data_IF_817780030524
#
_entry.id   IF_817780030524
#
_cell.length_a   1.000
_cell.length_b   1.000
_cell.length_c   1.000
_cell.angle_alpha   90.00
_cell.angle_beta   90.00
_cell.angle_gamma   90.00
#
_symmetry.space_group_name_H-M   'P 1'
#
loop_
_entity.id
_entity.type
_entity.pdbx_description
1 polymer ?
#
# COMPACT_ATOMS: atom_id res chain seq x y z
N UNK A 1 -22.27 -6.85 -0.45
CA UNK A 1 -22.40 -5.55 -0.09
C UNK A 1 -21.68 -5.02 1.04
N UNK A 2 -20.96 -5.05 1.78
CA UNK A 2 -20.11 -4.80 2.59
C UNK A 2 -19.77 -3.29 3.04
N UNK A 3 -21.19 -2.89 3.67
CA UNK A 3 -21.15 -1.74 4.39
C UNK A 3 -19.44 -1.59 4.95
N UNK A 4 -18.83 -0.23 4.39
CA UNK A 4 -17.31 -0.03 4.72
C UNK A 4 -17.61 0.71 6.61
N UNK A 5 -16.86 -0.04 7.34
CA UNK A 5 -17.06 0.65 8.76
C UNK A 5 -16.78 2.03 9.46
N UNK A 6 -17.81 2.52 9.84
CA UNK A 6 -17.16 4.06 10.21
C UNK A 6 -16.29 4.49 11.02
N UNK A 7 -15.12 5.02 11.28
CA UNK A 7 -14.19 5.20 12.25
C UNK A 7 -14.49 4.45 13.40
N UNK A 8 -15.58 5.03 14.31
CA UNK A 8 -16.13 4.83 15.48
C UNK A 8 -16.31 3.50 15.95
N UNK A 9 -16.95 2.50 14.72
CA UNK A 9 -17.12 1.59 14.38
C UNK A 9 -15.67 0.10 14.87
N UNK A 10 -14.81 1.20 14.09
CA UNK A 10 -13.46 0.19 14.00
C UNK A 10 -12.93 0.39 15.53
N UNK A 11 -12.92 1.24 16.17
CA UNK A 11 -12.26 1.98 17.47
C UNK A 11 -13.19 1.08 18.16
N UNK A 12 -13.53 0.66 18.53
CA UNK A 12 -14.67 -0.33 19.24
C UNK A 12 -14.77 -1.73 19.08
N UNK A 13 -14.56 -2.11 18.19
CA UNK A 13 -13.43 -3.34 17.78
C UNK A 13 -12.79 -3.33 18.07
N UNK A 14 -11.68 -2.40 17.89
CA UNK A 14 -10.15 -2.53 18.74
C UNK A 14 -10.10 -3.29 20.10
N UNK A 15 -10.83 -1.74 20.87
CA UNK A 15 -11.09 -1.84 22.17
C UNK A 15 -11.23 -3.02 22.71
N UNK A 16 -12.50 -4.00 21.86
CA UNK A 16 -13.14 -5.40 22.50
C UNK A 16 -11.91 -6.17 22.14
N UNK A 17 -10.90 -6.00 20.98
CA UNK A 17 -9.59 -6.94 20.83
C UNK A 17 -8.78 -7.08 21.75
N UNK A 18 -8.71 -5.50 22.22
CA UNK A 18 -7.36 -5.32 22.96
C UNK A 18 -8.18 -6.15 24.89
N UNK A 19 -9.53 -6.31 24.81
CA UNK A 19 -9.93 -7.11 25.70
C UNK A 19 -10.00 -9.07 25.93
N UNK A 20 -9.34 -8.71 24.47
CA UNK A 20 -9.08 -10.43 24.58
C UNK A 20 -10.02 -10.96 23.50
N UNK A 21 -11.22 -10.49 22.57
CA UNK A 21 -12.07 -10.38 21.62
C UNK A 21 -11.57 -11.22 20.24
N UNK A 22 -10.78 -12.64 20.00
CA UNK A 22 -10.38 -13.19 18.85
C UNK A 22 -11.34 -12.79 17.54
N UNK A 23 -12.48 -12.18 17.52
CA UNK A 23 -13.42 -12.47 16.61
C UNK A 23 -13.36 -10.92 16.67
N UNK A 24 -13.78 -10.07 17.02
CA UNK A 24 -13.77 -8.56 17.18
C UNK A 24 -12.20 -8.48 16.20
N UNK A 25 -10.78 -8.84 16.46
CA UNK A 25 -9.78 -8.44 15.81
C UNK A 25 -9.93 -9.01 14.53
N UNK A 26 -10.43 -10.16 14.66
CA UNK A 26 -10.83 -10.72 12.57
C UNK A 26 -11.64 -10.08 12.01
N UNK A 27 -12.40 -9.25 12.49
CA UNK A 27 -13.29 -7.97 11.92
C UNK A 27 -12.43 -6.95 11.58
N UNK A 28 -12.01 -6.21 12.46
CA UNK A 28 -10.36 -5.41 12.30
C UNK A 28 -9.83 -5.64 11.24
N UNK A 29 -9.31 -7.05 10.94
CA UNK A 29 -8.42 -7.31 9.89
C UNK A 29 -9.16 -7.21 8.43
N UNK A 30 -10.55 -7.88 8.17
CA UNK A 30 -10.97 -7.62 7.29
C UNK A 30 -11.50 -6.56 6.76
N UNK A 31 -11.95 -5.15 7.57
CA UNK A 31 -11.86 -3.87 7.17
C UNK A 31 -11.03 -3.10 6.47
N UNK A 32 -9.90 -3.24 7.67
CA UNK A 32 -8.34 -2.69 7.26
C UNK A 32 -7.75 -3.20 6.10
N UNK A 33 -7.78 -4.54 5.73
CA UNK A 33 -6.91 -5.45 5.13
C UNK A 33 -7.15 -5.11 3.59
N UNK A 34 -8.27 -4.07 2.71
CA UNK A 34 -7.78 -3.24 1.36
C UNK A 34 -7.12 -1.96 1.73
N UNK A 35 -7.06 -1.40 2.65
CA UNK A 35 -5.81 -0.23 3.17
C UNK A 35 -4.71 -0.33 3.20
N UNK A 36 -4.34 -1.65 3.73
CA UNK A 36 -2.93 -2.31 3.98
C UNK A 36 -2.41 -2.82 2.76
N UNK A 37 -3.07 -3.30 2.23
CA UNK A 37 -3.20 -4.23 0.87
C UNK A 37 -2.76 -3.35 -0.24
N UNK A 38 -3.68 -2.30 -1.06
CA UNK A 38 -3.28 -1.56 -1.22
C UNK A 38 -1.81 -0.39 -1.22
N UNK A 39 -1.61 -0.02 0.34
CA UNK A 39 -0.06 0.19 0.39
C UNK A 39 0.93 -0.53 0.28
N UNK A 40 0.99 -2.23 0.41
CA UNK A 40 2.21 -2.58 0.44
C UNK A 40 1.81 -3.19 -1.38
N UNK A 41 1.04 -3.18 -1.78
CA UNK A 41 0.76 -3.60 -3.38
C UNK A 41 1.74 -1.91 -3.51
N UNK A 42 2.05 -0.87 -3.27
CA UNK A 42 2.59 0.23 -3.53
C UNK A 42 4.24 0.34 -3.86
N UNK A 43 4.40 -0.11 -2.25
CA UNK A 43 5.88 -0.80 -1.71
C UNK A 43 7.02 -1.46 -1.68
N UNK A 44 5.75 -2.75 -2.01
CA UNK A 44 6.49 -4.34 -2.06
C UNK A 44 7.39 -4.12 -3.60
N UNK A 45 8.27 -4.88 -3.81
CA UNK A 45 8.95 -5.38 -4.75
C UNK A 45 8.74 -6.11 -5.75
N UNK A 46 7.55 -7.79 -4.61
CA UNK A 46 6.84 -8.34 -5.53
C UNK A 46 5.82 -8.84 -4.48
N UNK A 47 5.20 -9.38 -5.25
CA UNK A 47 3.74 -10.12 -4.91
C UNK A 47 4.06 -11.25 -3.71
N UNK A 48 4.96 -11.66 -3.64
CA UNK A 48 5.26 -12.55 -2.38
C UNK A 48 5.89 -11.78 -1.38
N UNK A 49 6.47 -11.03 -1.47
CA UNK A 49 7.26 -9.98 -0.61
C UNK A 49 5.65 -9.18 0.34
N UNK A 50 4.57 -8.81 -0.64
CA UNK A 50 3.29 -8.14 -0.13
C UNK A 50 3.02 -9.12 0.84
N UNK A 51 2.46 -10.39 0.16
CA UNK A 51 1.95 -11.36 1.12
C UNK A 51 2.58 -11.62 2.42
N UNK A 52 4.01 -11.49 2.42
CA UNK A 52 4.63 -11.76 3.68
C UNK A 52 4.42 -11.05 4.56
N UNK A 53 4.94 -9.32 4.12
CA UNK A 53 4.83 -8.47 5.00
C UNK A 53 2.94 -8.20 5.00
N UNK A 54 2.80 -8.73 4.50
CA UNK A 54 0.95 -8.36 5.18
C UNK A 54 0.29 -9.57 6.53
N UNK A 55 1.17 -10.45 6.21
CA UNK A 55 0.84 -11.68 6.94
C UNK A 55 1.95 -10.96 8.43
N UNK A 56 2.83 -11.00 8.47
CA UNK A 56 4.00 -10.45 9.36
C UNK A 56 3.60 -9.16 9.59
N UNK A 57 2.86 -7.89 9.20
CA UNK A 57 2.02 -6.91 9.84
C UNK A 57 0.57 -7.38 10.62
N UNK A 58 -0.02 -8.48 10.33
CA UNK A 58 -0.95 -8.95 11.23
C UNK A 58 -0.97 -9.14 12.31
N UNK A 59 0.25 -10.32 12.41
CA UNK A 59 0.94 -10.75 13.68
C UNK A 59 1.53 -10.12 14.38
N UNK A 60 1.80 -8.93 13.87
CA UNK A 60 3.00 -7.95 14.94
C UNK A 60 1.84 -6.90 15.09
N UNK A 61 0.55 -6.46 14.23
CA UNK A 61 -0.38 -5.94 15.20
C UNK A 61 -1.08 -6.64 16.06
N UNK A 62 -1.17 -7.88 15.95
CA UNK A 62 -1.86 -8.88 17.46
C UNK A 62 -0.94 -8.98 18.47
N UNK A 63 0.35 -9.03 18.36
CA UNK A 63 1.18 -8.80 19.51
C UNK A 63 1.29 -7.48 20.00
N UNK A 64 0.99 -6.76 19.52
CA UNK A 64 1.09 -5.09 20.02
C UNK A 64 -0.02 -4.68 20.12
N UNK A 65 -1.18 -5.11 19.98
CA UNK A 65 -2.58 -4.55 20.11
C UNK A 65 -3.01 -4.07 21.61
N UNK A 66 -2.50 -4.68 22.72
CA UNK A 66 -2.46 -4.11 23.81
C UNK A 66 -1.94 -2.57 24.24
N UNK A 67 -0.67 -2.61 23.50
CA UNK A 67 -0.08 -1.19 23.03
C UNK A 67 -0.72 -0.15 22.60
N UNK A 68 -1.19 -0.74 21.58
CA UNK A 68 -2.23 0.56 20.21
C UNK A 68 -2.99 1.71 21.36
N UNK A 69 -2.88 3.04 20.91
CA UNK A 69 -3.19 4.12 21.66
C UNK A 69 -3.75 4.55 20.50
N UNK A 70 -5.15 5.21 20.71
CA UNK A 70 -5.59 5.53 19.34
C UNK A 70 -5.51 7.11 19.19
N UNK A 71 -4.12 7.30 18.74
CA UNK A 71 -3.56 8.84 18.79
C UNK A 71 -3.51 8.98 17.28
N UNK A 72 -5.03 8.60 16.64
CA UNK A 72 -5.02 8.31 14.97
C UNK A 72 -5.71 7.34 14.82
N UNK A 73 -5.49 7.47 13.34
CA UNK A 73 -6.30 5.67 12.66
C UNK A 73 -5.44 4.85 12.84
N UNK A 74 -6.16 3.46 13.10
CA UNK A 74 -6.31 1.81 12.77
C UNK A 74 -5.00 1.53 11.93
N UNK A 75 -5.59 1.87 10.66
CA UNK A 75 -5.01 1.82 9.73
C UNK A 75 -3.61 2.00 9.46
N UNK A 76 -3.80 3.72 10.01
CA UNK A 76 -2.17 4.52 9.82
C UNK A 76 -1.33 3.52 10.78
N UNK A 77 -1.60 3.51 12.05
CA UNK A 77 -1.03 2.75 12.89
C UNK A 77 -0.27 1.19 12.13
N UNK A 78 -1.03 0.64 11.73
CA UNK A 78 -0.75 -0.86 10.51
C UNK A 78 0.11 -0.27 9.63
N UNK A 79 -0.01 0.38 9.05
CA UNK A 79 0.74 1.37 7.55
C UNK A 79 2.22 1.29 8.28
N UNK A 80 2.15 2.20 9.67
CA UNK A 80 3.56 2.24 10.48
C UNK A 80 4.42 1.09 10.65
N UNK A 81 3.50 -0.72 11.37
CA UNK A 81 4.25 -1.47 11.32
C UNK A 81 4.79 -2.08 9.85
N UNK A 82 3.95 -2.22 8.75
CA UNK A 82 4.18 -2.36 7.87
C UNK A 82 5.39 -2.07 6.66
N UNK A 83 5.15 -0.53 7.21
CA UNK A 83 6.50 0.15 6.57
C UNK A 83 7.88 -0.27 7.18
N UNK A 84 8.15 -0.19 8.48
CA UNK A 84 8.87 -0.87 8.97
C UNK A 84 9.59 -2.63 8.67
N UNK A 85 8.61 -3.05 8.70
CA UNK A 85 8.82 -4.90 8.05
C UNK A 85 9.18 -4.56 6.82
N UNK A 86 8.54 -3.63 6.00
CA UNK A 86 9.21 -4.03 4.48
C UNK A 86 10.63 -3.54 4.56
N UNK A 87 10.99 -2.46 5.09
CA UNK A 87 12.17 -1.71 4.95
C UNK A 87 13.05 -2.35 5.49
N UNK A 88 13.33 -3.26 6.64
CA UNK A 88 13.96 -4.20 7.69
C UNK A 88 14.34 -5.48 6.43
N UNK A 89 13.30 -6.18 5.75
CA UNK A 89 13.39 -7.31 4.44
C UNK A 89 13.77 -6.35 3.41
N UNK A 90 13.32 -5.40 2.77
CA UNK A 90 14.38 -5.03 1.62
C UNK A 90 15.79 -5.04 2.32
N UNK A 91 15.93 -4.16 3.13
CA UNK A 91 17.76 -3.84 3.82
C UNK A 91 18.03 -5.17 3.89
N UNK A 92 17.50 -6.11 4.25
CA UNK A 92 17.93 -7.77 4.44
C UNK A 92 18.09 -8.31 3.11
N UNK A 93 17.16 -8.41 2.00
CA UNK A 93 17.84 -8.56 0.28
C UNK A 93 18.99 -8.02 0.02
N UNK A 94 18.80 -6.92 0.22
CA UNK A 94 19.52 -5.93 -0.63
C UNK A 94 21.35 -6.64 0.04
N UNK A 95 21.38 -6.94 1.50
CA UNK A 95 22.69 -7.36 1.80
C UNK A 95 22.79 -8.63 1.28
N UNK A 96 22.11 -9.68 1.11
CA UNK A 96 22.11 -11.16 0.92
C UNK A 96 22.39 -11.47 -0.37
N UNK A 97 21.77 -10.20 -1.45
CA UNK A 97 22.23 -10.51 -3.30
C UNK A 97 23.07 -9.87 -3.57
N UNK A 98 24.26 -8.82 -2.85
CA UNK A 98 24.86 -8.23 -3.18
C UNK A 98 25.06 -7.53 -4.55
N UNK A 99 23.60 -6.74 -4.94
CA UNK A 99 23.63 -6.70 -6.31
C UNK A 99 23.03 -5.67 -6.36
N UNK A 100 23.81 -4.19 -7.25
CA UNK A 100 23.27 -2.66 -7.44
C UNK A 100 22.13 -3.16 -7.41
N UNK A 101 21.10 -4.12 -8.13
CA UNK A 101 19.58 -3.67 -8.36
C UNK A 101 18.50 -3.64 -7.07
N UNK A 102 19.28 -4.98 -6.32
CA UNK A 102 18.45 -4.89 -5.05
C UNK A 102 19.10 -3.62 -3.94
N UNK A 103 19.59 -2.96 -4.13
CA UNK A 103 20.63 -1.44 -3.18
C UNK A 103 19.63 -0.36 -4.40
N UNK A 104 19.45 -0.21 -5.23
CA UNK A 104 18.41 0.99 -6.03
C UNK A 104 16.88 0.45 -5.53
N UNK A 105 16.36 -0.92 -5.25
CA UNK A 105 15.11 -1.26 -5.08
C UNK A 105 14.82 -1.28 -3.83
N UNK A 106 16.08 -1.35 -2.89
CA UNK A 106 15.29 -0.41 -1.09
C UNK A 106 15.78 0.66 -1.37
N UNK A 107 16.75 1.31 -1.76
CA UNK A 107 16.42 3.17 -1.76
C UNK A 107 15.17 3.39 -2.55
N UNK A 108 14.52 2.94 -3.79
CA UNK A 108 13.51 3.60 -4.09
C UNK A 108 12.13 2.88 -3.22
N UNK A 109 12.11 2.01 -2.56
CA UNK A 109 10.83 1.51 -1.67
C UNK A 109 11.14 2.33 -0.43
N UNK A 110 12.34 2.73 0.16
CA UNK A 110 12.37 3.87 1.44
C UNK A 110 12.57 4.57 1.14
N UNK A 111 12.35 5.98 0.21
CA UNK A 111 12.13 6.78 -0.54
C UNK A 111 10.39 6.97 -0.71
N UNK A 112 9.50 5.44 -1.34
CA UNK A 112 8.49 5.77 -1.35
C UNK A 112 7.85 5.22 0.03
N UNK A 113 8.48 5.22 0.85
CA UNK A 113 7.78 5.34 2.36
C UNK A 113 7.73 6.06 3.10
N UNK A 114 8.69 7.27 2.68
CA UNK A 114 8.75 8.23 4.06
C UNK A 114 7.33 9.49 3.11
N UNK A 115 6.68 9.26 2.09
CA UNK A 115 5.76 9.91 1.45
C UNK A 115 4.21 9.41 1.90
N UNK A 116 3.66 9.35 3.41
CA UNK A 116 1.89 9.51 2.96
C UNK A 116 1.81 10.21 4.53
N UNK A 117 2.26 11.48 4.95
CA UNK A 117 1.87 11.72 6.03
C UNK A 117 -0.05 11.92 6.87
N UNK A 118 -0.52 10.79 7.02
CA UNK A 118 -2.04 10.80 7.46
C UNK A 118 -2.70 11.83 8.46
N UNK A 119 -2.02 13.02 8.54
CA UNK A 119 -2.04 14.52 8.99
C UNK A 119 -2.25 15.65 7.86
N UNK A 120 -1.75 15.07 6.40
CA UNK A 120 -1.22 16.25 5.43
C UNK A 120 -2.67 16.99 5.10
N UNK A 121 -2.17 18.61 5.19
CA UNK A 121 -3.17 19.24 4.47
C UNK A 121 -4.29 18.80 3.45
N UNK A 122 -5.49 19.07 3.39
CA UNK A 122 -6.24 18.66 3.00
C UNK A 122 -6.18 18.99 1.48
N UNK A 123 -5.65 20.18 1.72
CA UNK A 123 -5.68 21.12 -0.01
C UNK A 123 -4.51 20.68 -1.12
N UNK A 124 -2.99 20.20 0.22
CA UNK A 124 -2.23 19.41 -0.85
C UNK A 124 -2.63 18.24 -1.27
N UNK A 125 -3.60 17.35 0.00
CA UNK A 125 -4.40 15.79 -0.83
C UNK A 125 -4.73 16.02 -2.14
N UNK A 126 -5.80 17.14 -1.88
CA UNK A 126 -6.51 17.67 -3.12
C UNK A 126 -5.98 17.79 -4.44
N UNK A 127 -4.70 18.87 -4.46
CA UNK A 127 -3.88 19.30 -5.40
C UNK A 127 -3.19 18.09 -6.15
N UNK A 128 -2.24 17.08 -4.69
CA UNK A 128 -1.97 15.27 -5.14
C UNK A 128 -2.67 14.87 -6.29
N UNK A 129 -4.12 14.52 -5.39
CA UNK A 129 -4.75 13.94 -6.51
C UNK A 129 -5.36 14.53 -7.83
N UNK A 130 -5.22 15.48 -7.83
CA UNK A 130 -5.40 16.45 -9.40
C UNK A 130 -4.37 16.21 -9.91
N UNK A 131 -3.17 16.11 -9.75
CA UNK A 131 -1.67 15.96 -10.60
C UNK A 131 -1.33 14.52 -11.02
N UNK A 132 -1.94 13.65 -9.99
CA UNK A 132 -2.14 12.70 -10.42
C UNK A 132 -3.18 11.56 -11.36
N UNK A 133 -4.35 12.39 -11.45
CA UNK A 133 -5.14 12.51 -12.68
C UNK A 133 -5.01 12.80 -13.85
N UNK A 134 -4.26 13.85 -13.91
CA UNK A 134 -3.53 14.58 -14.70
C UNK A 134 -2.31 13.43 -15.52
N UNK A 135 -1.65 12.95 -15.04
CA UNK A 135 -0.94 11.77 -14.87
C UNK A 135 -1.15 10.28 -15.45
N UNK A 136 -2.24 9.91 -14.77
CA UNK A 136 -3.48 8.85 -15.19
C UNK A 136 -3.80 9.12 -16.65
N UNK A 137 -3.85 10.14 -17.30
CA UNK A 137 -3.98 10.91 -18.33
C UNK A 137 -3.05 10.60 -19.76
N UNK A 138 -1.48 10.52 -19.08
CA UNK A 138 -0.47 10.37 -19.96
C UNK A 138 -0.16 8.95 -19.87
N UNK A 139 -0.77 7.47 -19.62
CA UNK A 139 -0.16 6.68 -19.32
C UNK A 139 -1.27 5.79 -20.54
N UNK A 140 -0.33 5.44 -21.65
CA UNK A 140 -1.33 4.48 -22.52
C UNK A 140 -2.84 4.17 -22.07
N UNK A 141 -3.71 3.85 -22.89
CA UNK A 141 -4.79 3.15 -22.79
C UNK A 141 -4.76 1.59 -21.95
N UNK A 142 -3.71 0.89 -22.47
CA UNK A 142 -3.44 -0.27 -21.78
C UNK A 142 -2.97 -0.12 -20.08
N UNK A 143 -1.95 0.25 -20.34
CA UNK A 143 -1.41 0.96 -19.10
C UNK A 143 -1.96 1.06 -18.04
N UNK A 144 -3.08 2.21 -18.66
CA UNK A 144 -4.06 2.60 -17.65
C UNK A 144 -5.19 1.74 -17.21
N UNK A 145 -5.72 1.07 -18.30
CA UNK A 145 -6.63 -0.04 -17.64
C UNK A 145 -6.01 -1.45 -16.96
N UNK A 146 -5.01 -1.43 -16.94
CA UNK A 146 -4.37 -2.79 -16.01
C UNK A 146 -4.10 -1.81 -14.69
N UNK A 147 -3.43 -0.86 -15.09
CA UNK A 147 -3.74 0.24 -13.19
C UNK A 147 -5.36 0.45 -12.48
N UNK A 148 -6.45 0.57 -13.41
CA UNK A 148 -7.38 1.00 -12.65
C UNK A 148 -8.01 -0.63 -12.39
N UNK A 149 -7.47 -1.52 -13.13
CA UNK A 149 -8.12 -3.30 -12.82
C UNK A 149 -7.32 -3.49 -11.48
N UNK A 150 -6.06 -3.19 -11.33
CA UNK A 150 -5.25 -3.57 -10.20
C UNK A 150 -5.47 -2.24 -8.94
N UNK A 151 -5.75 -1.50 -8.83
CA UNK A 151 -5.59 -0.21 -7.57
C UNK A 151 -7.01 0.16 -7.28
N UNK A 152 -7.72 -0.34 -8.20
CA UNK A 152 -9.50 0.31 -8.06
C UNK A 152 -9.95 -0.98 -8.09
N UNK A 153 -10.46 -1.61 -8.58
CA UNK A 153 -10.67 -3.25 -8.87
C UNK A 153 -10.66 -3.98 -7.99
N UNK A 154 -9.32 -4.27 -7.45
CA UNK A 154 -8.33 -4.84 -6.80
C UNK A 154 -8.18 -6.19 -7.33
N UNK A 155 -7.95 -6.16 -8.64
CA UNK A 155 -7.62 -7.72 -9.12
C UNK A 155 -6.35 -8.19 -9.10
N UNK A 156 -6.41 -9.61 -8.87
CA UNK A 156 -5.25 -9.89 -8.21
C UNK A 156 -4.19 -10.62 -9.59
N UNK A 157 -2.96 -10.44 -9.51
CA UNK A 157 -1.89 -10.07 -10.49
C UNK A 157 -2.17 -11.68 -11.53
N UNK A 158 -2.09 -12.60 -10.98
CA UNK A 158 -2.78 -14.18 -11.08
C UNK A 158 -4.10 -13.94 -12.55
N UNK A 159 -5.03 -13.47 -11.79
CA UNK A 159 -6.10 -12.78 -13.02
C UNK A 159 -6.03 -11.91 -13.96
N UNK A 160 -5.33 -11.13 -13.80
CA UNK A 160 -4.56 -10.10 -14.81
C UNK A 160 -3.99 -10.97 -15.74
N UNK A 161 -2.93 -12.16 -15.23
CA UNK A 161 -2.02 -12.17 -15.86
C UNK A 161 -2.90 -13.01 -16.76
N UNK A 162 -4.02 -13.94 -16.39
CA UNK A 162 -4.90 -14.44 -17.49
C UNK A 162 -5.70 -13.32 -18.88
N UNK A 163 -6.19 -12.51 -17.63
CA UNK A 163 -7.27 -11.44 -18.49
C UNK A 163 -6.14 -10.84 -20.14
N UNK A 164 -5.08 -10.21 -19.63
CA UNK A 164 -4.03 -9.53 -20.59
C UNK A 164 -3.29 -10.47 -21.08
N UNK A 165 -3.34 -11.95 -21.22
CA UNK A 165 -2.46 -12.95 -21.98
C UNK A 165 -0.78 -12.39 -21.54
N UNK A 166 -0.81 -12.73 -20.62
CA UNK A 166 1.26 -11.82 -20.15
C UNK A 166 1.03 -12.95 -18.87
N UNK A 167 2.50 -13.21 -18.96
CA UNK A 167 2.85 -14.18 -17.61
C UNK A 167 3.05 -12.45 -16.43
N UNK A 168 2.90 -13.53 -15.21
CA UNK A 168 2.59 -12.86 -13.62
C UNK A 168 4.09 -11.56 -13.67
N UNK A 169 5.42 -12.03 -14.42
CA UNK A 169 6.28 -11.03 -13.77
C UNK A 169 6.18 -10.26 -14.92
N UNK A 170 5.81 -10.16 -16.68
CA UNK A 170 5.71 -9.54 -17.14
C UNK A 170 4.74 -8.14 -16.63
N UNK A 171 3.46 -8.77 -15.72
CA UNK A 171 2.83 -7.48 -15.60
C UNK A 171 3.02 -6.70 -14.48
N UNK A 172 4.14 -7.57 -13.54
CA UNK A 172 4.47 -7.00 -12.46
C UNK A 172 5.36 -5.69 -12.60
N UNK A 173 5.91 -5.85 -13.91
CA UNK A 173 6.90 -4.74 -14.43
C UNK A 173 6.23 -4.16 -14.99
N UNK A 174 4.76 -4.26 -15.66
CA UNK A 174 3.70 -3.42 -16.08
C UNK A 174 3.48 -2.10 -14.94
N UNK A 175 3.21 -2.89 -14.34
CA UNK A 175 2.59 -2.07 -12.64
C UNK A 175 3.71 -1.13 -12.08
N UNK A 176 4.64 -1.86 -11.67
CA UNK A 176 5.92 -0.95 -11.52
C UNK A 176 6.55 -0.02 -12.09
N UNK A 177 6.31 -0.54 -13.52
CA UNK A 177 6.86 0.97 -14.71
C UNK A 177 5.45 1.96 -14.63
N UNK A 178 4.21 1.73 -14.28
CA UNK A 178 3.24 2.82 -14.32
C UNK A 178 3.26 3.61 -12.77
N UNK A 179 3.66 2.55 -12.04
CA UNK A 179 3.97 3.24 -10.61
C UNK A 179 5.23 4.68 -10.55
N UNK A 180 6.74 3.92 -11.40
CA UNK A 180 7.43 5.06 -11.22
C UNK A 180 6.81 6.14 -11.86
N UNK A 181 6.23 5.66 -13.03
CA UNK A 181 6.44 6.85 -14.32
C UNK A 181 5.32 7.97 -13.72
N UNK A 182 3.94 7.65 -12.81
CA UNK A 182 3.01 8.37 -12.22
C UNK A 182 3.85 9.31 -10.72
N UNK A 183 4.53 8.20 -9.66
CA UNK A 183 5.57 9.14 -9.03
C UNK A 183 6.12 10.43 -9.58
N UNK A 184 7.15 9.96 -10.70
CA UNK A 184 8.26 11.08 -11.34
C UNK A 184 6.94 11.95 -12.10
N UNK A 185 6.01 11.86 -12.52
CA UNK A 185 5.08 12.75 -12.52
C UNK A 185 4.33 13.50 -11.97
N UNK A 186 3.75 13.39 -10.86
CA UNK A 186 2.95 13.81 -9.73
C UNK A 186 4.42 14.55 -9.25
N UNK A 187 5.52 14.48 -9.33
CA UNK A 187 6.42 15.11 -8.20
C UNK A 187 6.75 16.33 -9.41
N UNK A 188 7.01 15.94 -10.23
CA UNK A 188 7.12 17.07 -11.14
C UNK A 188 6.10 18.50 -12.06
N UNK A 189 5.13 17.59 -11.90
CA UNK A 189 3.86 18.37 -12.08
C UNK A 189 3.66 19.61 -10.91
N UNK A 190 4.16 21.00 -11.30
CA UNK A 190 4.07 22.03 -10.72
C UNK A 190 2.56 22.38 -10.02
N UNK A 191 2.48 22.70 -8.85
CA UNK A 191 1.35 22.42 -8.33
C UNK A 191 0.24 23.31 -8.41
N UNK A 192 -1.05 22.53 -9.59
CA UNK A 192 -1.86 23.37 -9.38
C UNK A 192 -2.62 24.31 -9.06
N UNK A 193 -2.08 25.82 -8.70
CA UNK A 193 -3.17 26.95 -8.09
C UNK A 193 -2.84 28.43 -9.09
N UNK A 194 -3.42 28.92 -8.58
CA UNK A 194 -5.09 28.68 -9.07
C UNK A 194 -5.74 29.09 -9.64
#
# INVERSE_FOLDING_TARGET
>A
MTTALDPGQLDALVVSAQGGDRQAFSRVVVEVYPQLAGFLAFHASSPELMDEILQSTFVAAFQQLSDYEPRGTFAGWLKGIARNLLRRELGRRARLHGTDRAAIEALLADAALQEVDPDGDEDARRDLLSRLRGCLDKLSPRMRLIAERRFVDDVPLNVLAQQFKQTRASLAKIIFTVRRDLRACAERAPGATP
#
